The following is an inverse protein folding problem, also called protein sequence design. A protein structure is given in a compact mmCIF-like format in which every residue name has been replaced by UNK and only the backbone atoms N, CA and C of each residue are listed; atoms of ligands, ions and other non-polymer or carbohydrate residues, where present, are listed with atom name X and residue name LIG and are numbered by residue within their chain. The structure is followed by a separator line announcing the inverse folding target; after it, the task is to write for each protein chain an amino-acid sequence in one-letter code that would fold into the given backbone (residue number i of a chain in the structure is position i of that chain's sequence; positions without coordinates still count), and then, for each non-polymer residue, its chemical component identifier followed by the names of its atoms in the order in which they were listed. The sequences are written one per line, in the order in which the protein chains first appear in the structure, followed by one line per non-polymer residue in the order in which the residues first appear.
data_IF_872380838588
#
_entry.id   IF_872380838588
#
_cell.length_a   1.000
_cell.length_b   1.000
_cell.length_c   1.000
_cell.angle_alpha   90.00
_cell.angle_beta   90.00
_cell.angle_gamma   90.00
#
_symmetry.space_group_name_H-M   'P 1'
#
loop_
_entity.id
_entity.type
_entity.pdbx_description
1 polymer ?
#
# COMPACT_ATOMS: atom_id res chain seq x y z
N UNK A 1 -12.56 10.41 13.26
CA UNK A 1 -11.18 10.07 12.82
C UNK A 1 -11.44 8.44 13.36
N UNK A 2 -11.59 7.40 12.51
CA UNK A 2 -11.47 6.17 12.92
C UNK A 2 -9.56 5.83 13.48
N UNK A 3 -9.40 5.24 14.49
CA UNK A 3 -7.84 5.21 14.73
C UNK A 3 -8.09 4.13 13.64
N UNK A 4 -6.92 4.04 12.91
CA UNK A 4 -6.60 3.03 12.44
C UNK A 4 -5.90 2.12 13.47
N UNK A 5 -5.37 1.05 13.06
CA UNK A 5 -4.62 -0.22 14.65
C UNK A 5 -3.21 -0.41 13.30
N UNK A 6 -2.21 -0.05 13.75
CA UNK A 6 -1.32 -0.77 13.38
C UNK A 6 -0.58 -2.40 13.28
N UNK A 7 -0.54 -3.09 12.65
CA UNK A 7 -0.82 -4.68 12.72
C UNK A 7 0.73 -5.76 11.68
N UNK A 8 0.34 -6.75 12.19
CA UNK A 8 1.40 -7.45 11.07
C UNK A 8 0.98 -7.87 9.93
N UNK A 9 1.30 -8.27 8.68
CA UNK A 9 0.94 -8.50 7.81
C UNK A 9 1.84 -9.37 7.09
N UNK A 10 1.01 -10.43 6.06
CA UNK A 10 1.90 -11.51 5.76
C UNK A 10 2.04 -10.94 3.92
N UNK A 11 2.70 -11.23 3.29
CA UNK A 11 2.43 -11.26 2.04
C UNK A 11 3.34 -12.65 1.03
N UNK A 12 2.53 -13.15 0.25
CA UNK A 12 2.95 -14.76 -0.14
C UNK A 12 3.78 -15.40 0.52
N UNK A 13 2.97 -16.10 1.96
CA UNK A 13 3.44 -16.86 2.91
C UNK A 13 4.36 -16.25 3.80
N UNK A 14 4.90 -14.62 3.78
CA UNK A 14 6.59 -14.03 4.17
C UNK A 14 5.80 -13.10 4.95
N UNK A 15 5.43 -13.19 6.68
CA UNK A 15 6.05 -11.91 7.21
C UNK A 15 6.73 -11.07 6.47
N UNK A 16 5.67 -9.82 6.65
CA UNK A 16 6.26 -8.45 6.34
C UNK A 16 7.20 -7.71 7.75
N UNK A 17 8.27 -7.97 7.07
CA UNK A 17 9.16 -6.83 8.40
C UNK A 17 9.73 -5.02 7.38
N UNK A 18 9.69 -4.19 7.88
CA UNK A 18 10.43 -3.02 7.74
C UNK A 18 11.80 -3.53 7.25
N UNK A 19 12.14 -3.35 5.94
CA UNK A 19 13.46 -3.09 5.80
C UNK A 19 14.34 -2.25 6.11
N UNK A 20 14.06 -1.07 6.84
CA UNK A 20 14.98 -0.06 7.49
C UNK A 20 15.15 -0.21 9.10
N UNK A 21 14.01 -0.85 9.75
CA UNK A 21 14.33 -0.51 10.88
C UNK A 21 13.80 -2.16 12.21
N UNK A 22 13.49 -3.25 10.69
CA UNK A 22 13.04 -4.33 11.29
C UNK A 22 11.49 -4.41 12.13
N UNK A 23 11.01 -3.41 12.36
CA UNK A 23 9.57 -3.20 12.91
C UNK A 23 8.55 -4.42 12.13
N UNK A 24 7.52 -5.10 12.49
CA UNK A 24 6.56 -5.73 12.31
C UNK A 24 5.09 -5.05 11.63
N UNK A 25 4.37 -3.99 12.40
CA UNK A 25 3.65 -3.40 12.76
C UNK A 25 3.32 -2.13 11.34
N UNK A 26 2.16 -2.63 10.34
CA UNK A 26 2.07 -1.47 10.24
C UNK A 26 0.79 -0.95 10.12
N UNK A 27 0.81 0.47 9.23
CA UNK A 27 -0.72 1.06 8.82
C UNK A 27 -0.85 0.66 7.19
N UNK A 28 -2.32 0.53 7.29
CA UNK A 28 -2.35 -0.04 5.57
C UNK A 28 -3.02 1.38 5.06
N UNK A 29 -2.90 1.65 3.91
CA UNK A 29 -3.66 2.55 2.96
C UNK A 29 -4.01 2.06 1.39
N UNK A 30 -4.93 2.73 0.91
CA UNK A 30 -5.28 1.90 -0.47
C UNK A 30 -4.65 3.74 -1.59
N UNK A 31 -3.73 3.48 -2.09
CA UNK A 31 -2.98 4.81 -3.21
C UNK A 31 -4.09 4.75 -4.79
N UNK A 32 -4.95 5.99 -5.21
CA UNK A 32 -4.93 5.91 -6.36
C UNK A 32 -3.56 5.88 -7.01
N UNK A 33 -2.96 5.23 -8.06
CA UNK A 33 -2.05 5.71 -9.08
C UNK A 33 -2.84 6.08 -10.11
N UNK A 34 -2.91 7.44 -9.74
CA UNK A 34 -3.65 8.04 -11.27
C UNK A 34 -2.53 8.47 -12.34
N UNK A 35 -2.92 7.93 -13.37
CA UNK A 35 -2.18 8.79 -14.42
C UNK A 35 -2.54 10.27 -15.09
N UNK A 36 -1.98 10.70 -15.39
CA UNK A 36 -2.10 12.15 -15.73
C UNK A 36 -3.05 12.43 -16.78
N UNK A 37 -3.54 11.91 -17.29
CA UNK A 37 -5.01 11.60 -18.45
C UNK A 37 -5.93 11.33 -18.11
N UNK A 38 -6.26 10.64 -17.05
CA UNK A 38 -7.49 9.89 -16.00
C UNK A 38 -8.55 11.11 -16.04
N UNK A 39 -7.34 12.39 -14.95
CA UNK A 39 -8.37 13.06 -14.75
C UNK A 39 -9.57 13.74 -15.03
N UNK A 40 -9.05 14.05 -17.01
CA UNK A 40 -9.61 14.57 -17.63
C UNK A 40 -10.89 13.58 -18.00
N UNK A 41 -11.16 12.59 -18.45
CA UNK A 41 -11.92 11.53 -18.99
C UNK A 41 -12.44 10.53 -17.09
N UNK A 42 -13.88 10.93 -17.04
CA UNK A 42 -14.57 10.46 -15.89
C UNK A 42 -14.83 9.06 -16.21
N UNK A 43 -13.35 8.10 -16.10
CA UNK A 43 -13.22 6.63 -16.25
C UNK A 43 -12.84 5.97 -14.49
N UNK A 44 -13.68 5.58 -14.19
CA UNK A 44 -13.19 4.67 -12.86
C UNK A 44 -12.79 3.73 -13.24
N UNK A 45 -12.11 3.10 -14.44
CA UNK A 45 -12.31 1.73 -15.05
C UNK A 45 -10.48 1.45 -15.34
N UNK A 46 -9.89 3.29 -15.17
CA UNK A 46 -8.09 3.30 -15.35
C UNK A 46 -7.73 3.22 -13.92
N UNK A 47 -8.47 3.53 -12.81
CA UNK A 47 -7.73 3.34 -11.42
C UNK A 47 -7.24 2.28 -10.91
N UNK A 48 -5.66 2.20 -11.23
CA UNK A 48 -5.01 0.87 -10.61
C UNK A 48 -4.43 1.64 -9.44
N UNK A 49 -4.99 0.71 -8.32
CA UNK A 49 -4.91 1.34 -6.97
C UNK A 49 -3.64 0.26 -6.39
N UNK A 50 -2.80 1.02 -5.53
CA UNK A 50 -1.56 0.61 -4.69
C UNK A 50 -1.85 -0.08 -3.15
N UNK A 51 -1.26 -1.00 -2.68
CA UNK A 51 -1.91 -0.98 -1.55
C UNK A 51 -0.23 -0.82 -0.79
N UNK A 52 -0.27 0.12 -0.12
CA UNK A 52 0.61 0.74 0.54
C UNK A 52 0.54 0.21 1.93
N UNK A 53 1.69 -0.28 2.87
CA UNK A 53 2.14 -0.50 4.28
C UNK A 53 2.81 0.07 4.55
N UNK A 54 2.47 0.89 5.50
CA UNK A 54 3.49 2.18 6.14
C UNK A 54 3.84 1.78 7.44
N UNK A 55 5.25 1.70 8.07
CA UNK A 55 6.36 0.75 9.18
C UNK A 55 5.37 2.12 10.22
N UNK A 56 4.73 1.54 11.32
CA UNK A 56 4.39 2.47 12.62
C UNK A 56 5.95 3.16 13.34
N UNK A 57 6.68 2.48 12.97
CA UNK A 57 7.86 3.13 13.60
C UNK A 57 8.60 3.90 13.54
N UNK A 58 8.94 3.77 11.76
CA UNK A 58 10.07 4.80 11.30
C UNK A 58 8.89 5.94 10.05
N UNK A 59 8.04 5.23 9.76
CA UNK A 59 7.02 6.02 8.65
C UNK A 59 7.68 5.18 7.14
N UNK A 60 8.36 4.44 6.96
CA UNK A 60 8.66 3.81 5.76
C UNK A 60 7.46 3.48 5.55
N UNK A 61 7.49 3.26 4.01
CA UNK A 61 6.59 3.38 3.01
C UNK A 61 6.91 2.16 2.06
N UNK A 62 6.51 0.87 2.30
CA UNK A 62 6.35 -0.08 1.08
C UNK A 62 5.01 -0.33 0.11
N UNK A 63 5.56 -0.19 -1.10
CA UNK A 63 4.66 0.29 -2.47
C UNK A 63 4.46 -1.33 -2.80
N UNK A 64 3.16 -1.92 -2.91
CA UNK A 64 2.92 -2.73 -3.61
C UNK A 64 1.32 -2.74 -4.85
N UNK A 65 2.61 -2.49 -6.11
CA UNK A 65 1.58 -2.58 -7.47
C UNK A 65 0.93 -3.72 -7.70
N UNK A 66 -0.41 -3.45 -8.38
CA UNK A 66 -1.46 -4.42 -8.52
C UNK A 66 -0.75 -5.82 -9.66
N UNK A 67 -0.35 -6.92 -9.35
CA UNK A 67 0.09 -7.74 -10.29
C UNK A 67 -1.24 -7.80 -11.69
N UNK A 68 -0.48 -7.55 -12.54
CA UNK A 68 -1.06 -8.53 -13.87
C UNK A 68 -0.77 -9.84 -13.62
N UNK A 69 -1.88 -10.18 -13.64
CA UNK A 69 -1.69 -11.98 -14.22
C UNK A 69 -0.61 -11.94 -15.28
N UNK A 70 0.57 -12.64 -15.30
CA UNK A 70 1.20 -12.45 -16.95
C UNK A 70 1.42 -14.56 -17.00
#
# INVERSE_FOLDING_TARGET
MAKREAKAYEVHGHKLVCPICGHDAFWTRRTLLNTPMATFLNFDWANRQATNFVCEECGHILWFAPRKNR
#
